data_IF_658636158388
#
_entry.id   IF_658636158388
#
_cell.length_a   1.000
_cell.length_b   1.000
_cell.length_c   1.000
_cell.angle_alpha   90.00
_cell.angle_beta   90.00
_cell.angle_gamma   90.00
#
_symmetry.space_group_name_H-M   'P 1'
#
loop_
_entity.id
_entity.type
_entity.pdbx_description
1 polymer ?
#
# COMPACT_ATOMS: atom_id res chain seq x y z
N UNK A 1 -7.39 26.85 -12.26
CA UNK A 1 -8.07 28.49 -11.44
C UNK A 1 -6.61 29.02 -10.58
N UNK A 2 -5.92 29.69 -11.44
CA UNK A 2 -5.26 30.51 -10.04
C UNK A 2 -5.64 32.22 -10.26
N UNK A 3 -5.12 33.36 -9.32
CA UNK A 3 -5.06 34.29 -9.62
C UNK A 3 -5.06 35.08 -10.47
N UNK A 4 -3.81 34.41 -11.62
CA UNK A 4 -3.28 35.01 -12.96
C UNK A 4 -3.66 34.38 -13.68
N UNK A 5 -4.46 33.62 -14.22
CA UNK A 5 -4.97 32.91 -15.06
C UNK A 5 -5.54 30.70 -14.84
N UNK A 6 -5.19 30.20 -15.93
CA UNK A 6 -5.01 28.92 -15.80
C UNK A 6 -3.83 27.92 -15.78
N UNK A 7 -3.79 27.02 -14.23
CA UNK A 7 -2.89 26.23 -14.04
C UNK A 7 -3.19 25.07 -15.16
N UNK A 8 -2.15 24.72 -15.22
CA UNK A 8 -2.41 23.04 -16.49
C UNK A 8 -1.73 22.19 -16.03
N UNK A 9 -1.61 21.07 -15.37
CA UNK A 9 -1.02 20.12 -14.93
C UNK A 9 -1.31 18.67 -16.07
N UNK A 10 -0.51 18.21 -16.83
CA UNK A 10 0.04 17.08 -17.49
C UNK A 10 0.37 15.84 -17.18
N UNK A 11 -0.23 14.64 -16.79
CA UNK A 11 0.67 13.71 -16.16
C UNK A 11 0.91 12.63 -17.14
N UNK A 12 1.87 11.83 -17.55
CA UNK A 12 2.07 10.85 -18.43
C UNK A 12 2.09 10.08 -17.82
N UNK A 13 1.07 8.60 -18.37
CA UNK A 13 0.98 7.84 -18.09
C UNK A 13 1.58 6.46 -18.66
N UNK A 14 2.80 5.61 -18.13
CA UNK A 14 3.60 4.50 -18.33
C UNK A 14 3.02 3.58 -19.10
N UNK A 15 2.58 2.57 -20.34
CA UNK A 15 1.35 1.82 -20.17
C UNK A 15 2.31 0.50 -20.29
N UNK A 16 3.39 0.32 -19.72
CA UNK A 16 4.69 -1.06 -19.92
C UNK A 16 4.10 -1.46 -18.28
N UNK A 17 3.50 -0.92 -17.47
CA UNK A 17 3.44 -1.29 -16.54
C UNK A 17 2.89 -2.52 -15.79
N UNK A 18 2.08 -2.42 -16.63
CA UNK A 18 0.65 -4.04 -16.47
C UNK A 18 1.18 -5.54 -16.27
N UNK A 19 2.34 -5.83 -16.14
CA UNK A 19 3.35 -6.91 -15.97
C UNK A 19 3.87 -6.95 -15.04
N UNK A 20 3.94 -5.76 -14.29
CA UNK A 20 4.68 -5.99 -12.71
C UNK A 20 4.02 -7.52 -11.81
N UNK A 21 5.42 -7.95 -11.52
CA UNK A 21 5.30 -9.26 -10.78
C UNK A 21 5.25 -9.08 -9.21
N UNK A 22 4.55 -9.51 -8.29
CA UNK A 22 4.07 -8.79 -7.09
C UNK A 22 5.77 -9.27 -6.79
N UNK A 23 6.88 -9.57 -6.91
CA UNK A 23 7.83 -10.12 -6.42
C UNK A 23 8.64 -9.13 -6.36
N UNK A 24 8.48 -8.48 -7.74
CA UNK A 24 9.51 -6.74 -7.83
C UNK A 24 8.99 -5.72 -7.23
N UNK A 25 7.60 -6.05 -6.60
CA UNK A 25 7.01 -4.75 -5.87
C UNK A 25 8.33 -4.22 -4.45
N UNK A 26 9.37 -5.37 -4.29
CA UNK A 26 10.23 -4.60 -3.09
C UNK A 26 9.99 -4.80 -1.73
N UNK A 27 8.83 -5.81 -0.95
CA UNK A 27 8.10 -6.29 -0.20
C UNK A 27 9.69 -7.26 -0.01
N UNK A 28 9.63 -7.02 2.03
CA UNK A 28 10.87 -8.34 2.49
C UNK A 28 10.15 -9.36 2.07
N UNK A 29 11.30 -10.23 2.11
CA UNK A 29 10.95 -11.88 2.35
C UNK A 29 9.60 -12.26 2.63
N UNK A 30 9.52 -11.71 4.52
CA UNK A 30 8.59 -12.06 5.55
C UNK A 30 6.93 -11.80 5.11
N UNK A 31 7.29 -10.34 3.92
CA UNK A 31 5.66 -9.66 3.96
C UNK A 31 5.77 -10.33 2.69
N UNK A 32 6.48 -10.39 1.61
CA UNK A 32 5.60 -11.37 0.24
C UNK A 32 5.71 -12.33 0.44
N UNK A 33 5.66 -13.28 2.06
CA UNK A 33 5.26 -15.08 2.19
C UNK A 33 3.71 -14.20 2.44
N UNK A 34 3.84 -13.61 3.36
CA UNK A 34 2.25 -12.95 4.47
C UNK A 34 1.61 -12.66 3.61
N UNK A 35 1.58 -11.52 2.29
CA UNK A 35 0.74 -11.29 1.36
C UNK A 35 0.69 -12.54 0.30
N UNK A 36 1.41 -13.36 -0.14
CA UNK A 36 0.90 -14.57 -0.88
C UNK A 36 0.12 -15.34 -0.24
N UNK A 37 0.71 -15.55 1.23
CA UNK A 37 -0.38 -16.63 2.26
C UNK A 37 -1.71 -15.81 2.12
N UNK A 38 -1.80 -14.57 2.33
CA UNK A 38 -3.16 -13.90 2.37
C UNK A 38 -3.60 -14.12 1.13
N UNK A 39 -3.15 -13.95 0.19
CA UNK A 39 -3.70 -14.04 -1.41
C UNK A 39 -4.75 -15.18 -1.91
N UNK A 40 -4.01 -16.16 -0.90
CA UNK A 40 -4.62 -17.78 -1.13
C UNK A 40 -5.68 -17.85 -0.72
N UNK A 41 -6.15 -16.84 0.75
CA UNK A 41 -7.69 -17.01 1.40
C UNK A 41 -8.83 -17.35 0.87
N UNK A 42 -9.88 -17.93 0.71
CA UNK A 42 -11.55 -17.60 -0.05
C UNK A 42 -11.98 -16.34 -0.22
N UNK A 43 -12.03 -15.48 1.17
CA UNK A 43 -12.33 -14.76 1.46
C UNK A 43 -11.45 -13.64 2.43
N UNK A 44 -12.27 -11.90 2.81
CA UNK A 44 -11.53 -11.22 3.27
C UNK A 44 -11.37 -10.15 2.32
N UNK A 45 -10.37 -9.11 3.14
CA UNK A 45 -10.40 -7.75 2.22
C UNK A 45 -8.67 -7.73 3.13
N UNK A 46 -7.98 -7.50 1.49
CA UNK A 46 -6.72 -6.48 1.89
C UNK A 46 -7.21 -4.69 1.55
N UNK A 47 -6.09 -4.09 2.21
CA UNK A 47 -6.17 -3.10 2.19
C UNK A 47 -4.69 -2.15 1.71
N UNK A 48 -4.76 -1.98 0.57
CA UNK A 48 -3.62 -0.89 0.57
C UNK A 48 -3.18 0.42 0.74
N UNK A 49 -2.99 1.06 1.30
CA UNK A 49 -2.89 2.42 1.87
C UNK A 49 -1.68 3.54 1.50
N UNK A 50 -2.23 4.66 1.35
CA UNK A 50 -1.09 5.38 1.45
C UNK A 50 -1.09 6.89 1.00
N UNK A 51 -0.36 7.88 0.68
CA UNK A 51 -0.64 9.11 -0.39
C UNK A 51 -1.33 8.83 -1.39
N UNK A 52 -1.34 9.85 -2.65
CA UNK A 52 -1.37 9.64 -3.96
C UNK A 52 -0.22 9.66 -4.34
N UNK A 53 0.61 8.82 -5.20
CA UNK A 53 1.53 8.23 -6.36
C UNK A 53 2.56 7.48 -4.93
N UNK A 54 1.85 7.18 -3.96
CA UNK A 54 2.97 6.14 -3.32
C UNK A 54 2.89 4.43 -4.21
N UNK A 55 2.34 4.33 -5.29
CA UNK A 55 2.39 2.97 -5.54
C UNK A 55 1.20 1.82 -5.27
N UNK A 56 0.14 2.66 -4.41
CA UNK A 56 -0.74 1.65 -4.37
C UNK A 56 -1.96 0.50 -5.66
N UNK A 57 -1.81 1.35 -6.68
CA UNK A 57 -3.06 0.87 -7.69
C UNK A 57 -1.49 -0.12 -8.52
N UNK A 58 -0.36 0.28 -8.46
CA UNK A 58 1.02 -0.58 -8.62
C UNK A 58 0.91 -1.96 -8.00
N UNK A 59 1.06 -2.06 -6.88
CA UNK A 59 0.69 -3.30 -6.09
C UNK A 59 -0.25 -3.83 -6.01
N UNK A 60 -1.44 -3.65 -5.79
CA UNK A 60 -2.76 -3.98 -6.23
C UNK A 60 -2.95 -5.00 -7.73
N UNK A 61 -2.64 -4.28 -8.36
CA UNK A 61 -2.66 -4.97 -9.98
C UNK A 61 -0.97 -5.88 -9.97
N UNK A 62 -0.34 -5.70 -9.39
CA UNK A 62 0.72 -6.97 -9.20
C UNK A 62 -0.10 -8.68 -8.15
N UNK A 63 -0.58 -7.79 -7.34
CA UNK A 63 -1.33 -9.03 -6.43
C UNK A 63 -2.36 -9.55 -7.68
N UNK A 64 -2.86 -8.83 -8.54
CA UNK A 64 -3.77 -9.58 -9.66
C UNK A 64 -3.28 -10.18 -10.45
N UNK A 65 -1.75 -9.84 -10.70
CA UNK A 65 -1.22 -10.77 -11.33
C UNK A 65 -0.64 -12.32 -11.01
N UNK A 66 -1.08 -12.25 -9.44
CA UNK A 66 -0.83 -13.80 -8.96
C UNK A 66 -1.88 -14.65 -9.06
N UNK A 67 -3.22 -13.84 -9.19
CA UNK A 67 -4.75 -14.31 -9.62
C UNK A 67 -5.00 -14.91 -10.70
N UNK A 68 -3.85 -14.57 -12.12
CA UNK A 68 -4.48 -14.34 -13.46
C UNK A 68 -4.89 -15.80 -14.15
N UNK A 69 -5.10 -16.60 -13.77
CA UNK A 69 -5.50 -17.66 -14.22
C UNK A 69 -7.23 -18.25 -14.54
N UNK A 70 -7.05 -18.46 -15.79
CA UNK A 70 -8.90 -18.76 -16.09
C UNK A 70 -10.12 -19.01 -15.55
N UNK A 71 -9.34 -19.54 -14.07
CA UNK A 71 -9.92 -20.74 -13.33
C UNK A 71 -10.96 -19.24 -12.30
N UNK A 72 -10.59 -18.38 -11.91
CA UNK A 72 -11.25 -17.19 -11.10
C UNK A 72 -11.29 -16.06 -12.09
N UNK A 73 -12.76 -15.54 -11.54
CA UNK A 73 -12.99 -14.45 -11.98
C UNK A 73 -12.72 -13.47 -11.09
N UNK A 74 -12.35 -12.00 -11.93
CA UNK A 74 -12.00 -11.18 -11.41
C UNK A 74 -12.79 -9.88 -12.14
N UNK A 75 -13.42 -9.23 -10.87
CA UNK A 75 -13.64 -7.74 -11.53
C UNK A 75 -13.43 -6.71 -10.85
N UNK A 76 -13.41 -5.80 -11.22
CA UNK A 76 -12.95 -4.31 -10.80
C UNK A 76 -13.60 -2.96 -10.85
N UNK A 77 -14.23 -2.68 -9.93
CA UNK A 77 -14.10 -1.24 -10.01
C UNK A 77 -13.32 0.15 -10.06
N UNK A 78 -12.76 1.17 -11.02
CA UNK A 78 -12.44 1.96 -10.42
C UNK A 78 -12.80 3.57 -11.52
N UNK A 79 -11.51 4.45 -11.15
CA UNK A 79 -11.95 6.16 -11.47
C UNK A 79 -10.47 6.69 -11.90
N UNK A 80 -10.07 6.78 -12.70
CA UNK A 80 -10.41 6.15 -13.65
C UNK A 80 -9.76 4.23 -13.69
N UNK A 81 -9.99 3.72 -14.90
CA UNK A 81 -8.87 2.70 -14.79
C UNK A 81 -7.63 2.93 -15.91
N UNK A 82 -6.29 2.76 -15.01
CA UNK A 82 -5.05 3.49 -14.99
C UNK A 82 -4.41 2.44 -16.52
N UNK A 83 -4.57 0.88 -16.51
CA UNK A 83 -4.32 -0.12 -17.32
C UNK A 83 -5.20 -0.94 -17.73
N UNK A 84 -4.99 -1.38 -18.93
CA UNK A 84 -6.06 -2.88 -19.28
C UNK A 84 -5.12 -3.73 -18.67
N UNK A 85 -5.34 -4.75 -18.67
CA UNK A 85 -5.08 -6.01 -17.68
C UNK A 85 -6.20 -7.09 -18.19
N UNK A 86 -5.50 -7.88 -19.26
CA UNK A 86 -6.09 -8.80 -20.30
C UNK A 86 -6.55 -9.88 -19.38
N UNK A 87 -7.96 -10.75 -19.22
CA UNK A 87 -8.27 -11.64 -18.71
C UNK A 87 -9.07 -11.32 -17.04
N UNK A 88 -9.10 -9.49 -17.32
CA UNK A 88 -9.86 -9.38 -15.90
C UNK A 88 -11.17 -8.33 -16.53
N UNK A 89 -12.07 -8.07 -15.74
CA UNK A 89 -13.26 -7.44 -16.17
C UNK A 89 -13.33 -5.97 -15.41
N UNK A 90 -12.79 -4.95 -16.10
CA UNK A 90 -13.13 -3.81 -15.10
C UNK A 90 -13.78 -3.03 -16.13
N UNK A 91 -14.43 -2.55 -14.29
CA UNK A 91 -15.50 -1.46 -14.90
C UNK A 91 -14.93 0.53 -14.71
N UNK A 92 -15.27 1.10 -15.90
CA UNK A 92 -14.55 2.21 -14.78
C UNK A 92 -16.52 2.90 -14.63
N UNK A 93 -16.16 3.88 -13.31
CA UNK A 93 -16.83 4.79 -13.17
C UNK A 93 -17.19 5.78 -13.74
N UNK A 94 -18.63 5.93 -13.81
CA UNK A 94 -19.42 7.05 -14.56
C UNK A 94 -20.19 7.71 -14.02
N UNK A 95 -20.54 8.94 -12.90
CA UNK A 95 -20.98 9.63 -12.75
C UNK A 95 -22.31 10.26 -13.22
N UNK A 96 -22.07 10.62 -14.71
CA UNK A 96 -22.77 10.93 -15.45
C UNK A 96 -23.67 10.30 -16.10
N UNK A 97 -23.84 9.31 -16.31
CA UNK A 97 -24.83 7.99 -16.60
C UNK A 97 -25.09 6.93 -15.32
N UNK A 98 -24.59 7.89 -14.16
CA UNK A 98 -25.06 6.87 -12.82
C UNK A 98 -24.53 5.71 -12.34
N UNK A 99 -23.13 5.41 -13.11
CA UNK A 99 -22.10 4.27 -12.96
C UNK A 99 -21.39 4.48 -11.54
N UNK A 100 -21.73 4.73 -10.38
CA UNK A 100 -21.05 4.88 -8.85
C UNK A 100 -20.83 3.81 -8.70
N UNK A 101 -19.75 3.88 -7.73
CA UNK A 101 -18.79 2.62 -6.94
C UNK A 101 -19.73 1.90 -6.66
N UNK A 102 -20.93 2.13 -5.45
CA UNK A 102 -21.77 1.50 -5.15
C UNK A 102 -23.22 0.69 -6.18
N UNK A 103 -23.18 1.39 -7.30
CA UNK A 103 -23.71 1.00 -8.29
C UNK A 103 -23.35 -0.29 -8.70
N UNK A 104 -21.64 0.43 -8.88
CA UNK A 104 -21.36 -1.24 -9.98
C UNK A 104 -20.96 -2.24 -8.96
N UNK A 105 -20.73 -1.39 -7.70
CA UNK A 105 -20.28 -3.02 -6.90
C UNK A 105 -21.65 -4.40 -6.37
N UNK A 106 -22.73 -3.38 -6.33
CA UNK A 106 -23.96 -4.02 -6.02
C UNK A 106 -24.02 -5.13 -7.38
N UNK A 107 -23.65 -4.67 -8.65
CA UNK A 107 -23.66 -5.20 -10.06
C UNK A 107 -23.04 -6.34 -10.13
N UNK A 108 -21.60 -6.42 -9.52
CA UNK A 108 -20.79 -7.14 -9.35
C UNK A 108 -20.81 -8.30 -8.56
N UNK A 109 -21.52 -7.97 -7.84
CA UNK A 109 -22.22 -9.27 -6.78
C UNK A 109 -23.12 -9.96 -7.13
N UNK A 110 -23.78 -9.76 -8.14
CA UNK A 110 -24.28 -10.43 -9.16
C UNK A 110 -23.49 -11.16 -10.40
N UNK A 111 -22.62 -11.04 -10.31
CA UNK A 111 -21.70 -11.45 -11.66
C UNK A 111 -21.11 -12.90 -11.16
N UNK A 112 -21.27 -13.72 -10.15
CA UNK A 112 -19.95 -14.87 -9.60
C UNK A 112 -19.09 -14.29 -9.74
N UNK A 113 -18.13 -13.46 -9.09
CA UNK A 113 -16.35 -12.92 -8.84
C UNK A 113 -16.26 -14.34 -7.84
N UNK A 114 -15.20 -14.40 -8.26
CA UNK A 114 -14.49 -14.62 -7.14
C UNK A 114 -13.74 -13.49 -6.20
N UNK A 115 -12.78 -12.73 -7.39
CA UNK A 115 -11.90 -11.55 -6.50
C UNK A 115 -12.67 -10.30 -7.03
N UNK A 116 -12.66 -9.60 -6.24
CA UNK A 116 -13.27 -7.93 -6.18
C UNK A 116 -12.23 -7.14 -6.11
N UNK A 117 -11.87 -5.89 -6.83
CA UNK A 117 -11.21 -4.75 -6.58
C UNK A 117 -12.08 -3.63 -6.30
N UNK A 118 -11.84 -3.11 -5.98
CA UNK A 118 -11.87 -1.36 -5.38
C UNK A 118 -11.27 -0.56 -5.63
N UNK A 119 -11.37 0.42 -6.63
CA UNK A 119 -10.30 1.34 -6.60
C UNK A 119 -9.65 2.21 -5.41
N UNK A 120 -10.72 2.61 -4.50
CA UNK A 120 -10.43 3.16 -3.38
C UNK A 120 -11.71 3.20 -2.97
N UNK A 121 -12.13 3.11 -1.73
CA UNK A 121 -12.93 3.19 -1.06
C UNK A 121 -13.10 4.61 0.32
N UNK A 122 -13.97 5.29 -0.75
CA UNK A 122 -14.17 6.68 0.11
C UNK A 122 -15.16 7.19 1.03
N UNK A 123 -16.52 6.40 0.81
CA UNK A 123 -17.88 6.68 1.40
C UNK A 123 -18.16 5.28 2.28
N UNK A 124 -18.85 5.37 3.45
CA UNK A 124 -19.73 4.46 3.86
C UNK A 124 -20.38 3.13 3.27
N UNK A 125 -21.07 3.72 2.30
CA UNK A 125 -21.69 2.85 1.62
C UNK A 125 -20.82 1.79 0.44
N UNK A 126 -19.81 2.30 0.20
CA UNK A 126 -18.80 1.51 -0.44
C UNK A 126 -18.53 0.59 0.28
N UNK A 127 -17.73 1.07 1.75
CA UNK A 127 -16.91 0.30 2.56
C UNK A 127 -17.87 -0.85 3.34
N UNK A 128 -19.45 -0.50 3.34
CA UNK A 128 -20.29 -1.47 3.47
C UNK A 128 -19.99 -2.83 2.75
N UNK A 129 -20.74 -2.68 1.35
CA UNK A 129 -20.99 -3.71 0.18
C UNK A 129 -19.26 -3.88 0.42
N UNK A 130 -18.50 -3.27 0.10
CA UNK A 130 -17.14 -4.33 0.31
C UNK A 130 -16.83 -5.15 1.55
N UNK A 131 -17.24 -4.84 2.94
CA UNK A 131 -17.35 -6.01 4.07
C UNK A 131 -17.86 -6.60 3.89
N UNK A 132 -19.76 -6.47 3.37
CA UNK A 132 -20.41 -7.52 2.68
C UNK A 132 -19.82 -8.56 1.69
N UNK A 133 -19.32 -8.22 0.94
CA UNK A 133 -19.04 -8.93 -0.02
C UNK A 133 -17.56 -9.60 0.87
N UNK A 134 -17.11 -9.18 1.38
CA UNK A 134 -15.52 -10.01 1.93
C UNK A 134 -16.14 -11.10 2.71
N UNK A 135 -17.00 -10.76 3.74
CA UNK A 135 -18.08 -11.59 4.73
C UNK A 135 -18.97 -12.61 4.01
N UNK A 136 -19.24 -12.41 2.80
CA UNK A 136 -19.97 -13.74 2.21
C UNK A 136 -18.95 -14.72 0.78
N UNK A 137 -17.69 -14.54 1.29
CA UNK A 137 -17.19 -15.27 0.64
C UNK A 137 -16.10 -14.94 -0.59
N UNK A 138 -16.06 -13.64 -0.79
CA UNK A 138 -15.09 -13.32 -1.79
C UNK A 138 -13.66 -12.33 -1.60
N UNK A 139 -12.87 -12.27 -1.82
CA UNK A 139 -11.24 -11.96 -1.87
C UNK A 139 -11.64 -9.91 -2.42
N UNK A 140 -11.67 -9.56 -1.48
CA UNK A 140 -11.66 -7.89 -1.95
C UNK A 140 -10.23 -7.26 -1.62
N UNK A 141 -9.82 -6.68 -1.97
CA UNK A 141 -8.70 -5.88 -3.06
C UNK A 141 -8.88 -4.47 -2.60
N UNK A 142 -8.58 -3.39 -1.89
CA UNK A 142 -8.99 -1.93 -2.20
C UNK A 142 -7.81 -0.97 -1.58
N UNK A 143 -8.07 -0.27 -1.93
CA UNK A 143 -7.27 1.32 -1.75
C UNK A 143 -7.70 2.02 -0.29
N UNK A 144 -7.38 2.70 0.68
CA UNK A 144 -7.75 3.93 1.24
C UNK A 144 -6.52 5.06 0.92
N UNK A 145 -6.85 5.89 1.25
CA UNK A 145 -5.53 7.26 2.16
C UNK A 145 -5.68 7.25 3.30
N UNK A 146 -4.84 6.54 4.49
CA UNK A 146 -4.24 7.01 5.50
C UNK A 146 -2.71 6.60 5.17
N UNK A 147 -2.38 7.37 6.08
CA UNK A 147 -0.58 7.54 6.64
C UNK A 147 0.08 6.46 6.78
N UNK A 148 -0.44 5.15 7.51
CA UNK A 148 -0.08 3.96 8.25
C UNK A 148 -1.58 3.09 8.28
N UNK A 149 -1.04 1.88 8.70
CA UNK A 149 -1.81 0.85 8.46
C UNK A 149 -2.47 0.55 9.58
N UNK A 150 -2.66 1.34 10.84
CA UNK A 150 -3.07 0.83 11.93
C UNK A 150 -4.91 2.15 11.83
N UNK A 151 -3.94 3.32 11.14
CA UNK A 151 -4.91 4.64 11.18
C UNK A 151 -6.18 4.09 10.09
N UNK A 152 -5.83 2.81 9.21
CA UNK A 152 -7.08 2.48 7.64
C UNK A 152 -8.31 1.95 9.12
N UNK A 153 -7.93 1.27 10.31
CA UNK A 153 -8.93 0.91 10.63
C UNK A 153 -9.79 1.80 11.45
N UNK A 154 -9.29 2.94 11.88
CA UNK A 154 -9.65 4.04 12.76
C UNK A 154 -10.38 4.97 11.59
N UNK A 155 -9.87 4.98 10.11
CA UNK A 155 -11.08 5.41 8.93
C UNK A 155 -12.27 4.94 8.72
N UNK A 156 -12.27 3.75 8.12
CA UNK A 156 -13.36 2.99 8.34
C UNK A 156 -13.99 3.37 9.55
N UNK A 157 -13.50 2.91 10.94
CA UNK A 157 -14.79 2.96 12.20
C UNK A 157 -15.45 4.58 12.06
N UNK A 158 -14.04 5.64 11.54
CA UNK A 158 -15.13 7.05 11.89
C UNK A 158 -15.94 7.14 10.11
N UNK A 159 -15.66 6.53 9.38
CA UNK A 159 -16.60 6.09 8.14
C UNK A 159 -17.75 5.92 8.51
N UNK A 160 -18.28 5.16 9.55
CA UNK A 160 -19.43 4.12 10.30
C UNK A 160 -19.13 2.69 10.00
N UNK A 161 -18.28 2.35 9.46
CA UNK A 161 -18.11 0.54 9.27
C UNK A 161 -18.17 0.58 10.36
N UNK A 162 -19.21 -0.69 11.32
CA UNK A 162 -19.09 -1.61 12.43
C UNK A 162 -17.86 -1.96 12.47
N UNK A 163 -17.11 -1.94 14.25
CA UNK A 163 -15.92 -2.40 14.34
C UNK A 163 -15.75 -4.33 14.08
N UNK A 164 -16.97 -4.46 14.64
CA UNK A 164 -17.27 -6.00 14.22
C UNK A 164 -17.14 -6.49 12.76
N UNK A 165 -17.83 -5.64 11.90
CA UNK A 165 -17.66 -5.93 10.88
C UNK A 165 -16.11 -5.83 10.33
N UNK A 166 -15.44 -5.19 10.70
CA UNK A 166 -14.31 -4.50 9.88
C UNK A 166 -13.22 -5.89 10.78
N UNK A 167 -13.21 -6.18 12.19
CA UNK A 167 -12.18 -7.07 12.67
C UNK A 167 -12.71 -8.52 12.16
N UNK A 168 -14.14 -8.59 11.43
CA UNK A 168 -14.32 -10.12 10.79
C UNK A 168 -13.70 -10.16 9.42
N UNK A 169 -13.45 -8.89 8.68
CA UNK A 169 -13.52 -8.76 7.16
C UNK A 169 -11.95 -9.16 6.96
N UNK A 170 -11.53 -7.60 7.81
CA UNK A 170 -9.74 -7.21 7.26
C UNK A 170 -8.92 -8.82 7.95
N UNK A 171 -7.98 -8.64 6.64
CA UNK A 171 -7.19 -9.80 6.84
C UNK A 171 -5.49 -9.29 6.60
N UNK A 172 -5.20 -8.47 6.30
CA UNK A 172 -4.35 -7.45 6.51
C UNK A 172 -4.40 -5.89 5.80
N UNK A 173 -3.47 -4.84 6.49
CA UNK A 173 -3.34 -3.65 5.48
C UNK A 173 -2.33 -3.54 5.37
N UNK A 174 -1.57 -2.57 3.89
CA UNK A 174 0.04 -2.50 3.37
C UNK A 174 -0.42 -1.03 3.67
N UNK A 175 0.26 -0.42 4.05
CA UNK A 175 0.86 0.89 4.15
C UNK A 175 2.15 1.07 3.42
N UNK A 176 2.06 1.98 2.52
CA UNK A 176 2.86 1.91 1.08
C UNK A 176 3.52 3.54 1.17
N UNK A 177 4.55 3.24 1.29
CA UNK A 177 5.34 4.92 0.34
C UNK A 177 6.56 4.60 -0.60
N UNK A 178 6.99 5.21 -1.18
CA UNK A 178 7.96 5.69 -1.83
C UNK A 178 9.13 6.28 -2.10
N UNK A 179 10.56 5.20 -1.51
CA UNK A 179 11.86 6.45 -0.93
C UNK A 179 12.41 6.73 -2.66
N UNK A 180 13.45 7.59 -2.52
CA UNK A 180 14.12 7.55 -4.10
C UNK A 180 14.97 6.61 -3.64
N UNK A 181 15.87 5.67 -5.03
CA UNK A 181 16.81 4.88 -4.68
C UNK A 181 18.02 5.91 -5.26
N UNK A 182 19.48 5.71 -4.63
CA UNK A 182 20.50 6.22 -4.98
C UNK A 182 20.95 5.80 -6.23
N UNK A 183 20.91 7.04 -7.00
CA UNK A 183 22.16 7.23 -8.01
C UNK A 183 22.78 6.10 -8.39
N UNK A 184 23.17 5.03 -8.86
CA UNK A 184 24.63 4.04 -9.41
C UNK A 184 25.53 4.31 -9.66
N UNK A 185 25.61 5.58 -10.60
CA UNK A 185 26.93 6.03 -10.88
C UNK A 185 27.32 6.93 -9.85
N UNK A 186 26.95 8.12 -9.31
CA UNK A 186 27.23 8.32 -8.16
C UNK A 186 27.55 8.18 -6.70
N UNK A 187 27.08 6.62 -6.75
CA UNK A 187 27.15 6.59 -5.26
C UNK A 187 27.92 6.44 -4.40
N UNK A 188 28.47 7.12 -3.17
CA UNK A 188 29.63 7.00 -2.73
C UNK A 188 29.20 6.49 -0.74
N UNK A 189 30.16 6.05 -0.31
CA UNK A 189 29.74 5.38 1.30
C UNK A 189 30.17 6.73 1.93
N UNK A 190 28.44 6.92 2.65
CA UNK A 190 28.74 8.01 3.77
C UNK A 190 29.59 7.81 5.00
N UNK A 191 30.84 8.32 5.38
CA UNK A 191 31.64 8.78 5.84
C UNK A 191 30.22 8.92 7.39
N UNK A 192 30.82 8.35 8.44
CA UNK A 192 29.43 8.19 9.48
C UNK A 192 29.93 8.90 10.84
N UNK A 193 29.75 10.16 10.22
CA UNK A 193 30.61 11.72 11.43
C UNK A 193 28.68 11.83 11.96
N UNK A 194 28.96 11.26 13.32
CA UNK A 194 27.93 11.63 14.24
C UNK A 194 26.70 11.33 14.40
N UNK A 195 25.79 11.65 13.11
CA UNK A 195 24.38 12.10 13.02
C UNK A 195 23.22 10.75 12.22
N UNK A 196 23.62 9.32 13.26
CA UNK A 196 22.51 8.44 13.11
C UNK A 196 21.95 9.18 13.81
N UNK A 197 20.29 9.00 13.15
CA UNK A 197 19.61 9.66 14.55
C UNK A 197 18.91 8.67 15.27
N UNK A 198 18.92 9.12 16.73
CA UNK A 198 18.26 7.82 17.31
C UNK A 198 16.91 7.69 16.89
N UNK A 199 16.33 6.36 16.53
CA UNK A 199 15.20 6.22 15.70
C UNK A 199 14.25 5.11 16.48
N UNK A 200 13.26 5.82 17.19
CA UNK A 200 12.57 4.36 18.15
C UNK A 200 12.43 2.98 17.78
N UNK A 201 12.26 2.40 17.84
CA UNK A 201 12.65 0.81 17.19
C UNK A 201 13.82 0.32 17.16
N UNK A 202 14.83 0.85 16.88
CA UNK A 202 15.90 -0.15 16.69
C UNK A 202 16.93 0.63 17.69
N UNK A 203 17.70 -0.74 17.89
CA UNK A 203 19.04 -0.50 19.34
C UNK A 203 20.40 0.18 18.20
N UNK A 204 20.72 1.38 18.43
CA UNK A 204 21.98 2.10 17.98
C UNK A 204 22.98 1.71 17.34
N UNK A 205 23.22 0.09 18.05
CA UNK A 205 23.96 -1.25 17.55
C UNK A 205 24.56 -1.65 16.31
N UNK A 206 22.76 -1.56 16.04
CA UNK A 206 22.55 -2.08 14.51
C UNK A 206 22.57 -1.07 13.70
N UNK A 207 22.66 -0.06 13.93
CA UNK A 207 22.85 1.22 12.89
C UNK A 207 24.77 1.76 13.18
N UNK A 208 25.12 1.21 14.35
CA UNK A 208 26.72 1.43 14.17
C UNK A 208 28.00 1.04 13.51
N UNK A 209 27.40 -0.09 13.18
CA UNK A 209 28.03 -1.29 12.34
C UNK A 209 27.55 -1.08 10.56
N UNK A 210 26.30 -0.21 10.32
CA UNK A 210 25.96 -0.28 9.01
C UNK A 210 26.99 0.95 8.20
N UNK A 211 27.13 0.37 6.77
CA UNK A 211 27.82 1.12 6.23
C UNK A 211 26.66 2.19 5.13
N UNK A 212 26.20 3.23 5.57
CA UNK A 212 25.38 3.93 4.39
C UNK A 212 25.87 4.39 3.32
N UNK A 213 25.04 4.77 2.20
CA UNK A 213 25.58 5.61 0.79
C UNK A 213 24.40 6.20 0.73
N UNK A 214 25.29 7.47 0.00
CA UNK A 214 24.64 8.47 -1.03
C UNK A 214 25.26 8.99 -2.24
N UNK A 215 23.93 9.85 -2.82
CA UNK A 215 24.25 9.55 -3.95
C UNK A 215 25.52 11.26 -4.21
N UNK A 216 26.70 11.28 -4.54
CA UNK A 216 27.23 12.84 -4.78
C UNK A 216 26.50 13.95 -5.74
N UNK A 217 25.26 13.50 -6.52
CA UNK A 217 25.45 14.12 -7.58
C UNK A 217 25.81 14.11 -8.77
N UNK A 218 25.50 13.72 -10.38
CA UNK A 218 26.08 13.55 -11.89
C UNK A 218 24.86 13.96 -12.57
N UNK A 219 25.55 13.79 -13.76
CA UNK A 219 24.92 14.41 -14.87
C UNK A 219 23.21 13.11 -15.02
N UNK A 220 23.73 11.82 -15.13
CA UNK A 220 22.46 10.74 -14.81
C UNK A 220 21.74 11.23 -14.02
N UNK A 221 21.54 11.17 -12.52
CA UNK A 221 20.97 11.78 -12.07
C UNK A 221 20.39 13.23 -12.15
N UNK A 222 20.31 14.11 -12.68
CA UNK A 222 21.01 15.56 -12.89
C UNK A 222 20.83 16.13 -11.41
N UNK A 223 21.99 15.79 -11.10
CA UNK A 223 22.39 16.33 -9.99
C UNK A 223 21.82 16.66 -8.43
N UNK A 224 20.81 14.94 -8.64
CA UNK A 224 19.90 15.14 -7.05
C UNK A 224 20.68 14.39 -6.44
N UNK A 225 21.47 13.43 -6.82
CA UNK A 225 22.11 12.01 -6.13
C UNK A 225 21.15 10.84 -5.93
N UNK A 226 19.80 10.93 -6.54
CA UNK A 226 18.85 9.73 -6.85
C UNK A 226 18.00 9.76 -8.40
N UNK A 227 18.36 8.60 -8.60
CA UNK A 227 17.42 7.61 -9.74
C UNK A 227 16.90 6.28 -9.71
N UNK A 228 15.83 6.69 -9.93
CA UNK A 228 14.27 5.79 -9.45
C UNK A 228 13.82 5.92 -8.26
N UNK A 229 12.68 4.93 -8.05
CA UNK A 229 12.38 5.01 -6.68
C UNK A 229 11.98 3.70 -6.26
N UNK A 230 11.90 3.37 -4.88
CA UNK A 230 11.46 1.93 -4.50
C UNK A 230 10.34 2.10 -3.74
N UNK A 231 9.32 0.88 -3.26
CA UNK A 231 8.76 0.90 -2.31
C UNK A 231 9.14 0.67 -0.87
N UNK A 232 8.12 1.15 0.03
CA UNK A 232 8.52 0.80 1.48
C UNK A 232 7.58 0.32 1.97
N UNK A 233 7.52 -0.46 2.58
CA UNK A 233 5.75 -0.91 3.29
C UNK A 233 5.90 -1.26 5.16
N UNK A 234 4.47 -1.14 4.80
CA UNK A 234 4.20 -0.89 6.67
C UNK A 234 2.87 -2.83 6.23
N UNK A 235 3.01 -3.76 6.96
CA UNK A 235 2.62 -4.70 6.77
C UNK A 235 1.53 -5.63 8.28
N UNK A 236 -0.15 -4.96 7.99
CA UNK A 236 -0.17 -5.30 9.55
C UNK A 236 -1.02 -6.28 8.58
N UNK A 237 -0.59 -7.63 9.53
CA UNK A 237 -2.05 -8.92 9.67
C UNK A 237 -2.32 -8.84 10.64
N UNK A 238 -3.97 -9.03 10.74
CA UNK A 238 -5.07 -9.32 11.62
C UNK A 238 -4.76 -10.53 12.11
N UNK A 239 -4.28 -10.35 13.38
CA UNK A 239 -4.26 -11.12 14.78
C UNK A 239 -5.19 -11.48 15.54
N UNK A 240 -5.71 -12.50 16.92
CA UNK A 240 -6.75 -12.25 17.57
C UNK A 240 -7.02 -11.57 18.48
N UNK A 241 -5.84 -11.03 18.71
CA UNK A 241 -5.62 -10.07 19.74
C UNK A 241 -6.15 -8.45 19.29
N UNK A 242 -5.28 -8.20 17.62
CA UNK A 242 -5.69 -7.28 16.83
C UNK A 242 -7.18 -6.81 16.62
N UNK A 243 -7.94 -8.00 16.36
CA UNK A 243 -9.48 -8.16 16.33
C UNK A 243 -10.36 -8.04 17.23
N UNK A 244 -9.68 -8.72 18.57
CA UNK A 244 -10.20 -7.97 19.92
C UNK A 244 -10.26 -6.28 20.33
N UNK A 245 -9.01 -5.88 19.68
CA UNK A 245 -8.62 -4.36 20.42
C UNK A 245 -9.33 -3.47 19.63
N UNK A 246 -10.00 -3.86 18.30
CA UNK A 246 -10.78 -3.46 16.84
C UNK A 246 -12.22 -3.14 17.73
N UNK A 247 -12.70 -4.67 17.91
CA UNK A 247 -14.17 -4.44 18.30
C UNK A 247 -13.79 -4.11 19.72
N UNK A 248 -13.43 -3.50 20.71
CA UNK A 248 -13.57 -2.48 21.72
C UNK A 248 -12.97 -0.97 21.53
N UNK A 249 -13.00 -0.80 20.12
CA UNK A 249 -12.37 0.77 19.60
C UNK A 249 -11.12 1.14 20.19
N UNK A 250 -10.25 0.34 20.61
CA UNK A 250 -8.78 0.68 20.61
C UNK A 250 -8.46 1.76 20.05
N UNK A 251 -7.73 3.04 20.69
CA UNK A 251 -7.14 4.15 20.28
C UNK A 251 -6.30 3.99 19.47
N UNK A 252 -5.67 4.25 17.85
CA UNK A 252 -4.38 3.98 16.75
C UNK A 252 -3.11 3.26 17.25
N UNK A 253 -2.90 4.14 18.51
CA UNK A 253 -1.84 3.89 18.76
C UNK A 253 -1.66 2.36 19.88
N UNK A 254 -2.63 1.96 20.23
CA UNK A 254 -3.01 0.63 20.86
C UNK A 254 -2.98 -0.44 20.13
N UNK A 255 -3.89 -0.23 18.86
CA UNK A 255 -3.83 -1.00 17.44
C UNK A 255 -2.32 -1.45 16.99
N UNK A 256 -1.51 -0.33 16.59
CA UNK A 256 0.40 -0.18 15.98
C UNK A 256 1.09 -0.93 17.45
N UNK A 257 0.77 -0.63 18.74
CA UNK A 257 2.22 -1.63 19.27
C UNK A 257 1.53 -2.90 19.44
N UNK A 258 0.48 -3.55 19.26
CA UNK A 258 -0.38 -5.09 19.36
C UNK A 258 0.08 -5.36 18.20
N UNK A 259 -0.02 -4.95 16.72
CA UNK A 259 0.37 -5.31 15.12
C UNK A 259 1.90 -5.23 15.62
N UNK A 260 2.24 -4.29 16.00
CA UNK A 260 3.88 -4.45 16.11
C UNK A 260 4.64 -5.65 16.71
N UNK A 261 3.85 -5.74 17.81
CA UNK A 261 4.28 -7.16 18.91
C UNK A 261 3.73 -8.42 18.07
N UNK A 262 2.90 -8.74 17.10
CA UNK A 262 2.52 -9.70 16.63
C UNK A 262 3.48 -9.48 14.93
N UNK A 263 4.66 -8.90 14.62
CA UNK A 263 5.38 -9.27 13.63
C UNK A 263 4.98 -8.53 12.76
N UNK A 264 4.43 -7.16 13.05
CA UNK A 264 4.13 -5.95 11.82
C UNK A 264 5.08 -5.60 11.68
N UNK A 265 5.89 -5.23 10.29
CA UNK A 265 7.03 -4.43 9.97
C UNK A 265 6.05 -3.09 9.86
N UNK A 266 7.02 -1.92 10.46
CA UNK A 266 6.70 -0.70 10.24
C UNK A 266 7.37 0.38 9.21
N UNK A 267 7.29 1.33 8.29
CA UNK A 267 7.62 1.94 7.11
C UNK A 267 8.71 2.17 7.55
N UNK A 268 9.10 2.46 9.10
CA UNK A 268 10.63 2.74 9.48
C UNK A 268 11.42 1.42 9.40
N UNK A 269 11.26 1.37 10.11
CA UNK A 269 11.99 -0.78 9.58
C UNK A 269 12.10 -1.07 8.49
N UNK A 270 11.00 -1.33 7.29
CA UNK A 270 11.60 -1.64 6.14
C UNK A 270 12.60 -0.75 5.10
N UNK A 271 12.08 0.65 5.52
CA UNK A 271 12.93 2.07 4.99
C UNK A 271 14.33 1.26 5.48
N UNK A 272 14.64 1.22 6.60
CA UNK A 272 16.41 1.11 7.19
C UNK A 272 16.57 -0.36 6.32
N UNK A 273 15.72 -1.16 6.45
CA UNK A 273 16.54 -2.01 5.67
C UNK A 273 16.84 -1.97 4.56
N UNK A 274 16.11 -1.37 3.60
CA UNK A 274 16.83 -0.60 2.14
C UNK A 274 18.02 0.11 2.33
N UNK A 275 18.04 1.03 3.19
CA UNK A 275 19.02 1.44 3.85
C UNK A 275 20.52 0.80 4.12
N UNK A 276 20.49 -0.39 4.71
CA UNK A 276 21.52 -1.12 5.14
C UNK A 276 22.01 -2.07 3.54
N UNK A 277 20.91 -2.00 3.07
CA UNK A 277 21.01 -2.62 1.34
C UNK A 277 21.63 -1.86 0.55
N UNK A 278 22.00 -0.05 1.23
CA UNK A 278 22.72 0.60 0.03
C UNK A 278 21.95 0.68 -0.79
N UNK A 279 20.20 1.00 -1.07
CA UNK A 279 18.93 0.88 -1.79
C UNK A 279 18.61 2.62 -1.99
N UNK A 280 18.49 3.26 -0.79
CA UNK A 280 18.28 4.68 -0.31
C UNK A 280 19.39 5.15 0.85
N UNK A 281 18.97 6.59 0.82
CA UNK A 281 19.68 6.84 1.83
C UNK A 281 18.68 7.15 3.22
N UNK A 282 19.54 7.10 4.21
CA UNK A 282 18.88 7.06 6.12
C UNK A 282 18.33 8.35 5.68
N UNK A 283 18.56 9.60 4.99
CA UNK A 283 17.54 11.03 5.20
C UNK A 283 16.65 10.56 4.56
N UNK A 284 16.34 10.11 3.25
CA UNK A 284 15.12 9.68 2.74
C UNK A 284 14.46 8.98 3.67
N UNK A 285 14.67 7.60 3.89
CA UNK A 285 13.71 7.16 4.77
C UNK A 285 13.29 7.72 6.09
N UNK A 286 14.11 8.45 6.87
CA UNK A 286 13.94 9.42 7.23
C UNK A 286 12.42 10.61 7.34
N UNK A 287 12.51 11.51 5.82
CA UNK A 287 11.92 12.18 5.28
C UNK A 287 10.38 11.49 5.02
N UNK A 288 10.06 10.48 4.94
CA UNK A 288 9.21 9.43 4.05
C UNK A 288 8.71 8.88 5.46
N UNK A 289 9.22 7.87 6.74
CA UNK A 289 8.87 7.35 7.56
C UNK A 289 7.98 8.33 8.33
N UNK A 290 8.02 9.68 8.60
CA UNK A 290 8.35 10.20 9.87
C UNK A 290 6.99 11.50 9.85
N UNK A 291 6.33 11.36 8.47
CA UNK A 291 4.98 11.85 8.31
C UNK A 291 4.16 11.03 8.41
#
# INVERSE_FOLDING_TARGET
PTTCGESIVMRLLEKSSSLIKLKSIGFSKHDLNNIKSILKRPNGIVLVTGPTGSGKSTTLYAALNEFNSLEKKIITVEDPIEYNIPGINQCEVNEKVGLTFPNILRSILRQDPNIIVIGEIRDIETAEIAVSAALTGHLVLSTLHTNDAASAITRLTNMGVSPFLISSSIQAVVAQRLVRIICPECKTPQINGENVPNVSGFNTSDLENAEFYHGTGCEHCNKTGYYGRAGIFEFMCTSSELKEAIHRKAPTHELRKIAHFNGMTTLMEDGLRLAKNQITTLEEVMRVSMK
#
